data_IF_973975985881
#
_entry.id   IF_973975985881
#
_cell.length_a   1.000
_cell.length_b   1.000
_cell.length_c   1.000
_cell.angle_alpha   90.00
_cell.angle_beta   90.00
_cell.angle_gamma   90.00
#
_symmetry.space_group_name_H-M   'P 1'
#
loop_
_entity.id
_entity.type
_entity.pdbx_description
1 polymer ?
#
# COMPACT_ATOMS: atom_id res chain seq x y z
N UNK A 1 -24.10 -27.22 6.01
CA UNK A 1 -23.70 -25.41 5.87
C UNK A 1 -22.68 -25.38 6.81
N UNK A 2 -21.58 -25.81 6.65
CA UNK A 2 -20.42 -26.08 7.94
C UNK A 2 -20.35 -24.70 8.28
N UNK A 3 -20.54 -24.10 9.53
CA UNK A 3 -19.91 -22.30 9.69
C UNK A 3 -18.54 -22.41 10.05
N UNK A 4 -17.56 -22.46 9.63
CA UNK A 4 -16.08 -22.13 10.29
C UNK A 4 -16.46 -21.66 10.75
N UNK A 5 -16.19 -21.80 12.32
CA UNK A 5 -15.94 -20.98 13.49
C UNK A 5 -14.40 -20.37 13.81
N UNK A 6 -14.17 -19.25 13.06
CA UNK A 6 -12.82 -19.32 12.78
C UNK A 6 -12.14 -18.04 14.59
N UNK A 7 -10.99 -18.21 14.65
CA UNK A 7 -10.51 -17.82 15.67
C UNK A 7 -10.23 -16.26 16.19
N UNK A 8 -10.32 -15.94 17.22
CA UNK A 8 -10.52 -14.34 17.81
C UNK A 8 -9.28 -13.92 17.23
N UNK A 9 -9.37 -12.57 16.43
CA UNK A 9 -8.65 -11.76 15.66
C UNK A 9 -8.47 -12.17 14.04
N UNK A 10 -9.74 -13.53 13.34
CA UNK A 10 -9.29 -14.02 12.00
C UNK A 10 -9.35 -12.94 11.31
N UNK A 11 -10.16 -11.97 11.09
CA UNK A 11 -10.08 -10.58 10.72
C UNK A 11 -8.78 -9.57 10.35
N UNK A 12 -8.48 -9.77 11.15
CA UNK A 12 -6.60 -8.96 11.60
C UNK A 12 -5.91 -9.97 10.41
N UNK A 13 -5.89 -11.62 11.00
CA UNK A 13 -5.53 -11.90 10.02
C UNK A 13 -5.38 -12.27 8.61
N UNK A 14 -6.90 -11.86 8.20
CA UNK A 14 -7.23 -12.01 6.79
C UNK A 14 -7.15 -11.13 6.06
N UNK A 15 -6.81 -9.70 6.92
CA UNK A 15 -6.64 -7.99 6.39
C UNK A 15 -4.83 -8.40 6.13
N UNK A 16 -4.00 -8.81 6.95
CA UNK A 16 -2.64 -9.32 6.75
C UNK A 16 -2.44 -10.08 5.37
N UNK A 17 -3.19 -11.26 5.57
CA UNK A 17 -3.02 -12.25 4.53
C UNK A 17 -3.30 -11.64 2.87
N UNK A 18 -4.56 -10.75 3.01
CA UNK A 18 -5.17 -9.91 1.76
C UNK A 18 -4.19 -9.14 1.56
N UNK A 19 -3.48 -8.45 2.31
CA UNK A 19 -2.36 -6.70 2.25
C UNK A 19 -1.00 -7.71 1.58
N UNK A 20 -0.97 -8.47 1.66
CA UNK A 20 0.26 -9.26 1.67
C UNK A 20 -0.22 -9.65 -0.37
N UNK A 21 -0.94 -9.53 -0.42
CA UNK A 21 -1.61 -10.16 -1.83
C UNK A 21 -1.84 -9.15 -2.94
N UNK A 22 -2.72 -7.51 -1.93
CA UNK A 22 -3.11 -6.51 -2.61
C UNK A 22 -3.65 -5.80 -1.71
N UNK A 23 -2.82 -4.77 -1.33
CA UNK A 23 -3.19 -3.98 0.14
C UNK A 23 -4.53 -3.03 -0.29
N UNK A 24 -4.68 -2.73 -1.80
CA UNK A 24 -5.93 -1.78 -2.25
C UNK A 24 -6.95 -2.40 -2.51
N UNK A 25 -7.00 -4.18 -2.81
CA UNK A 25 -7.77 -4.65 -2.91
C UNK A 25 -8.64 -5.25 -1.46
N UNK A 26 -7.60 -5.83 -0.73
CA UNK A 26 -7.83 -5.54 0.56
C UNK A 26 -8.40 -3.97 1.59
N UNK A 27 -8.37 -2.89 1.18
CA UNK A 27 -8.42 -1.58 1.81
C UNK A 27 -10.26 -1.27 1.18
N UNK A 28 -10.58 -1.46 0.03
CA UNK A 28 -11.40 -1.43 -0.41
C UNK A 28 -12.91 -2.95 -0.17
N UNK A 29 -12.10 -4.11 0.38
CA UNK A 29 -13.27 -5.12 0.60
C UNK A 29 -13.46 -4.21 2.31
N UNK A 30 -12.18 -3.86 3.05
CA UNK A 30 -12.44 -3.89 4.10
C UNK A 30 -12.89 -2.66 4.92
N UNK A 31 -13.31 -1.46 4.04
CA UNK A 31 -13.48 -0.13 3.81
C UNK A 31 -15.25 -0.80 3.78
N UNK A 32 -15.87 -1.36 2.50
CA UNK A 32 -16.95 -2.09 2.61
C UNK A 32 -17.85 -2.42 3.64
N UNK A 33 -16.80 -3.84 4.36
CA UNK A 33 -17.38 -4.31 5.38
C UNK A 33 -17.34 -3.11 6.77
N UNK A 34 -16.65 -2.17 6.48
CA UNK A 34 -17.12 -0.80 7.83
C UNK A 34 -18.21 -0.59 7.77
N UNK A 35 -18.37 0.10 6.59
CA UNK A 35 -19.77 -0.08 6.14
C UNK A 35 -21.33 -0.59 6.82
N UNK A 36 -21.06 -2.15 6.28
CA UNK A 36 -22.09 -3.33 6.44
C UNK A 36 -22.18 -3.53 7.91
N UNK A 37 -21.04 -3.72 8.34
CA UNK A 37 -21.20 -4.25 9.84
C UNK A 37 -20.38 -3.01 11.09
N UNK A 38 -21.35 -2.60 11.37
CA UNK A 38 -20.95 -1.27 12.33
C UNK A 38 -20.29 -1.62 13.56
N UNK A 39 -20.38 -3.20 14.02
CA UNK A 39 -19.91 -3.60 15.14
C UNK A 39 -18.75 -4.21 15.43
N UNK A 40 -18.38 -4.27 13.96
CA UNK A 40 -16.84 -4.81 13.14
C UNK A 40 -16.30 -3.87 13.29
N UNK A 41 -16.63 -2.53 12.44
CA UNK A 41 -15.82 -1.43 11.44
C UNK A 41 -14.46 -0.73 12.21
N UNK A 42 -14.10 -1.05 13.14
CA UNK A 42 -12.79 -1.12 13.78
C UNK A 42 -11.63 -2.32 13.41
N UNK A 43 -12.36 -3.55 13.57
CA UNK A 43 -11.12 -4.60 13.06
C UNK A 43 -10.86 -4.17 11.81
N UNK A 44 -11.83 -3.80 10.92
CA UNK A 44 -11.99 -3.51 9.48
C UNK A 44 -10.71 -2.11 9.41
N UNK A 45 -11.07 -1.35 10.03
CA UNK A 45 -10.25 0.09 10.09
C UNK A 45 -8.73 -0.52 10.33
N UNK A 46 -8.32 -1.45 11.76
CA UNK A 46 -7.28 -1.42 11.68
C UNK A 46 -6.47 -1.99 10.58
N UNK A 47 -7.24 -3.08 10.12
CA UNK A 47 -6.73 -4.18 9.07
C UNK A 47 -6.48 -3.14 7.59
N UNK A 48 -7.04 -1.91 7.49
CA UNK A 48 -6.94 -1.03 6.58
C UNK A 48 -5.24 -0.72 6.63
N UNK A 49 -5.27 -0.23 7.90
CA UNK A 49 -3.71 0.07 8.49
C UNK A 49 -2.26 -0.45 8.28
N UNK A 50 -3.18 -1.55 8.57
CA UNK A 50 -2.06 -2.80 8.64
C UNK A 50 -1.19 -3.60 7.52
N UNK A 51 -2.47 -3.93 6.63
CA UNK A 51 -2.26 -4.10 5.18
C UNK A 51 -1.62 -2.99 4.60
N UNK A 52 -1.86 -1.65 4.95
CA UNK A 52 -0.33 -0.82 4.03
C UNK A 52 0.78 -0.75 4.70
N UNK A 53 0.76 -1.63 6.11
CA UNK A 53 2.39 -1.35 6.96
C UNK A 53 2.88 -2.87 5.74
N UNK A 54 2.49 -3.83 5.48
CA UNK A 54 2.67 -5.29 5.02
C UNK A 54 3.16 -4.62 3.72
N UNK A 55 2.44 -3.88 2.97
CA UNK A 55 2.46 -3.11 1.71
C UNK A 55 4.21 -3.06 1.44
N UNK A 56 4.52 -2.11 2.49
CA UNK A 56 6.40 -1.59 2.49
C UNK A 56 7.01 -2.68 2.43
N UNK A 57 6.87 -3.44 3.69
CA UNK A 57 7.56 -4.91 3.90
C UNK A 57 8.04 -5.67 2.25
N UNK A 58 7.16 -5.94 1.72
CA UNK A 58 6.43 -6.21 0.63
C UNK A 58 7.37 -5.46 -0.63
N UNK A 59 7.01 -4.43 -0.95
CA UNK A 59 7.74 -3.63 -1.53
C UNK A 59 9.50 -4.22 -1.52
N UNK A 60 10.06 -4.02 -0.48
CA UNK A 60 11.35 -3.94 0.11
C UNK A 60 11.98 -5.31 -0.36
N UNK A 61 11.05 -6.13 -0.11
CA UNK A 61 11.29 -7.84 -0.33
C UNK A 61 11.58 -7.98 -2.25
N UNK A 62 10.23 -7.40 -2.79
CA UNK A 62 10.14 -6.94 -4.12
C UNK A 62 11.41 -6.13 -4.82
N UNK A 63 11.80 -5.21 -4.27
CA UNK A 63 13.15 -4.56 -4.67
C UNK A 63 14.31 -5.43 -4.57
N UNK A 64 15.00 -5.57 -3.25
CA UNK A 64 15.99 -6.71 -2.91
C UNK A 64 15.60 -7.65 -3.99
N UNK A 65 14.97 -8.55 -4.05
CA UNK A 65 14.66 -9.69 -5.31
C UNK A 65 15.34 -9.05 -6.74
N UNK A 66 15.67 -8.19 -7.34
CA UNK A 66 16.19 -6.99 -8.29
C UNK A 66 16.82 -6.18 -7.98
N UNK A 67 16.86 -5.77 -7.15
CA UNK A 67 18.26 -4.87 -7.21
C UNK A 67 18.77 -4.69 -5.55
N UNK A 68 19.53 -5.27 -4.79
CA UNK A 68 19.58 -4.92 -3.55
C UNK A 68 20.19 -3.96 -3.25
N UNK A 69 21.64 -3.34 -3.62
CA UNK A 69 22.08 -1.92 -3.50
C UNK A 69 20.96 -1.28 -3.36
N UNK A 70 19.88 -0.92 -4.57
CA UNK A 70 18.63 0.06 -4.52
C UNK A 70 18.01 -0.31 -3.06
N UNK A 71 17.63 -1.65 -2.96
CA UNK A 71 16.67 -1.87 -1.48
C UNK A 71 17.40 -1.76 -0.22
N UNK A 72 18.64 -1.32 0.07
CA UNK A 72 19.78 -1.24 0.97
C UNK A 72 19.84 0.03 1.36
N UNK A 73 19.56 1.17 0.16
CA UNK A 73 19.21 2.47 -0.19
C UNK A 73 17.34 2.98 0.62
N UNK A 74 16.72 2.41 0.03
CA UNK A 74 15.21 2.20 0.12
C UNK A 74 15.12 1.97 1.83
N UNK A 75 15.67 0.66 2.81
CA UNK A 75 15.10 -0.31 3.72
C UNK A 75 14.82 0.73 4.49
N UNK A 76 15.77 1.98 5.36
CA UNK A 76 15.56 2.76 6.34
C UNK A 76 14.40 3.69 5.87
N UNK A 77 13.77 3.70 4.78
CA UNK A 77 12.29 4.72 4.69
C UNK A 77 11.38 3.56 4.67
N UNK A 78 11.55 2.64 4.28
CA UNK A 78 10.59 1.25 4.41
C UNK A 78 10.05 1.07 5.82
N UNK A 79 10.96 0.64 6.22
CA UNK A 79 11.43 0.16 8.11
C UNK A 79 10.41 1.04 9.01
N UNK A 80 11.08 2.47 8.33
CA UNK A 80 10.57 3.36 9.05
C UNK A 80 8.90 3.76 9.36
N UNK A 81 8.49 3.52 7.73
CA UNK A 81 7.15 3.72 7.44
C UNK A 81 6.31 2.78 8.37
N UNK A 82 6.78 1.37 7.80
CA UNK A 82 6.21 -0.42 8.90
C UNK A 82 6.15 0.32 9.78
N UNK A 83 7.51 0.98 10.59
CA UNK A 83 6.98 0.50 12.35
C UNK A 83 6.05 1.88 12.50
N UNK A 84 6.05 2.84 11.73
CA UNK A 84 5.01 3.93 12.19
C UNK A 84 3.73 3.44 11.88
N UNK A 85 3.45 2.49 10.84
CA UNK A 85 2.81 2.08 10.47
C UNK A 85 1.80 1.27 11.54
N UNK A 86 2.81 0.16 12.09
CA UNK A 86 2.34 -0.84 13.03
C UNK A 86 1.95 -0.16 14.51
N UNK A 87 2.27 1.04 14.63
CA UNK A 87 2.16 1.95 15.72
C UNK A 87 1.12 3.13 15.95
N UNK A 88 0.59 3.16 14.35
CA UNK A 88 -0.92 3.65 14.49
C UNK A 88 -1.60 3.23 14.56
N UNK A 89 -1.52 1.49 13.83
CA UNK A 89 -2.87 0.60 13.33
C UNK A 89 -2.77 0.24 14.99
N UNK A 90 -1.70 -0.22 16.26
CA UNK A 90 -1.34 -0.60 17.31
C UNK A 90 -2.18 0.47 18.35
N UNK A 91 -2.07 1.85 18.02
CA UNK A 91 -2.89 2.66 18.93
C UNK A 91 -4.17 2.69 18.78
N UNK A 92 -4.95 2.59 17.23
CA UNK A 92 -6.08 2.70 16.77
C UNK A 92 -6.74 1.52 17.45
N UNK A 93 -6.18 0.17 17.29
CA UNK A 93 -6.71 -1.30 18.00
C UNK A 93 -6.73 -0.86 19.51
N UNK A 94 -5.81 -0.09 20.31
CA UNK A 94 -6.39 -0.06 21.49
C UNK A 94 -7.33 0.83 22.00
N UNK A 95 -7.58 2.78 21.22
CA UNK A 95 -8.18 3.41 21.35
C UNK A 95 -9.76 3.05 20.67
N UNK A 96 -9.93 2.05 19.74
CA UNK A 96 -11.09 1.82 19.41
C UNK A 96 -11.69 0.23 19.51
N UNK A 97 -10.70 -0.23 20.29
CA UNK A 97 -11.20 -1.96 20.86
C UNK A 97 -12.21 -1.23 21.87
N UNK A 98 -13.39 -1.96 21.69
CA UNK A 98 -14.68 -2.06 22.57
C UNK A 98 -14.85 -3.27 23.59
N UNK A 99 -14.98 -3.59 24.88
CA UNK A 99 -14.90 -4.47 25.31
C UNK A 99 -15.95 -6.12 24.93
N UNK A 100 -16.62 -5.67 23.82
CA UNK A 100 -17.79 -6.37 22.65
C UNK A 100 -16.43 -6.84 21.55
N UNK A 101 -16.17 -8.71 22.37
CA UNK A 101 -15.80 -8.92 21.41
C UNK A 101 -17.04 -9.79 20.27
N UNK A 102 -17.10 -9.02 19.41
CA UNK A 102 -17.92 -9.50 18.84
C UNK A 102 -17.73 -10.00 17.30
N UNK A 103 -17.64 -10.78 17.19
CA UNK A 103 -17.30 -12.22 16.20
C UNK A 103 -17.37 -11.78 14.52
N UNK A 104 -16.32 -11.33 13.72
CA UNK A 104 -16.45 -11.13 12.67
C UNK A 104 -16.71 -12.17 11.72
N UNK A 105 -17.77 -12.20 11.30
CA UNK A 105 -17.75 -13.45 10.04
C UNK A 105 -16.62 -13.58 9.37
N UNK A 106 -16.03 -14.55 8.91
CA UNK A 106 -15.11 -15.36 8.23
C UNK A 106 -15.75 -15.43 6.66
N UNK A 107 -16.00 -14.56 5.63
CA UNK A 107 -16.14 -14.50 4.24
C UNK A 107 -14.27 -15.12 3.82
N UNK A 108 -13.92 -16.14 3.20
CA UNK A 108 -12.80 -16.14 2.63
C UNK A 108 -12.70 -15.40 1.30
N UNK A 109 -12.00 -14.73 0.72
CA UNK A 109 -11.64 -14.03 -0.29
C UNK A 109 -11.60 -15.61 -1.05
N UNK A 110 -12.97 -15.79 -1.96
CA UNK A 110 -12.86 -16.26 -3.37
C UNK A 110 -12.24 -15.43 -4.51
N UNK A 111 -11.09 -15.70 -4.96
CA UNK A 111 -10.89 -14.97 -6.31
C UNK A 111 -10.35 -16.35 -7.14
N UNK A 112 -11.43 -16.49 -8.18
CA UNK A 112 -11.17 -17.07 -9.24
C UNK A 112 -10.69 -16.46 -10.40
N UNK A 113 -9.84 -15.46 -10.70
CA UNK A 113 -9.14 -14.55 -11.31
C UNK A 113 -7.42 -14.50 -11.72
N UNK A 114 -6.91 -15.48 -10.93
CA UNK A 114 -5.24 -15.35 -10.81
C UNK A 114 -4.73 -14.99 -11.93
N UNK A 115 -5.65 -15.38 -13.27
CA UNK A 115 -4.54 -15.29 -15.00
C UNK A 115 -5.38 -13.96 -15.22
N UNK A 116 -6.32 -13.07 -14.59
CA UNK A 116 -6.46 -12.06 -15.82
C UNK A 116 -5.72 -10.59 -14.82
N UNK A 117 -5.68 -11.14 -13.08
CA UNK A 117 -4.81 -10.36 -12.43
C UNK A 117 -3.69 -10.49 -13.30
N UNK A 118 -2.94 -11.62 -13.24
CA UNK A 118 -1.65 -11.75 -13.62
C UNK A 118 -1.53 -10.89 -15.08
N UNK A 119 -2.54 -10.98 -16.31
CA UNK A 119 -2.07 -10.33 -17.13
C UNK A 119 -2.37 -9.15 -17.08
N UNK A 120 -3.28 -8.10 -16.69
CA UNK A 120 -3.56 -6.82 -15.91
C UNK A 120 -2.15 -6.30 -16.00
N UNK A 121 -1.09 -7.10 -14.54
CA UNK A 121 0.04 -6.79 -14.16
C UNK A 121 0.71 -6.89 -15.30
N UNK A 122 0.78 -7.66 -16.26
CA UNK A 122 1.88 -7.73 -17.13
C UNK A 122 1.75 -6.89 -17.69
N UNK A 123 0.70 -6.38 -18.21
CA UNK A 123 0.15 -5.06 -19.16
C UNK A 123 0.78 -3.91 -18.67
N UNK A 124 0.33 -3.93 -17.40
CA UNK A 124 0.81 -2.90 -16.60
C UNK A 124 1.83 -2.36 -16.77
N UNK A 125 2.56 -3.36 -16.18
CA UNK A 125 4.49 -3.42 -16.37
C UNK A 125 4.68 -3.14 -16.82
N UNK A 126 4.11 -3.34 -18.82
CA UNK A 126 5.08 -2.51 -19.67
C UNK A 126 4.55 -1.17 -19.99
N UNK A 127 3.13 -1.32 -20.05
CA UNK A 127 3.05 -0.01 -19.96
C UNK A 127 3.49 0.80 -19.05
N UNK A 128 4.18 1.10 -18.30
CA UNK A 128 4.48 1.60 -17.24
C UNK A 128 6.41 1.87 -17.59
N UNK A 129 6.84 0.46 -18.07
CA UNK A 129 7.95 0.47 -18.14
C UNK A 129 8.35 1.29 -19.62
N UNK A 130 7.69 1.38 -20.53
CA UNK A 130 7.77 2.27 -21.66
C UNK A 130 7.33 3.67 -21.44
N UNK A 131 6.13 4.02 -20.24
CA UNK A 131 5.99 5.17 -19.94
C UNK A 131 7.15 6.00 -19.26
N UNK A 132 8.03 5.15 -18.09
CA UNK A 132 9.00 5.29 -17.34
C UNK A 132 10.07 5.57 -18.34
N UNK A 133 10.21 4.84 -19.60
CA UNK A 133 11.66 4.79 -20.13
C UNK A 133 11.34 6.57 -21.09
N UNK A 134 10.54 6.84 -21.47
CA UNK A 134 9.76 8.18 -22.20
C UNK A 134 9.98 9.19 -21.69
N UNK A 135 9.29 8.80 -20.56
CA UNK A 135 9.06 10.09 -19.61
C UNK A 135 10.70 10.65 -19.23
N UNK A 136 11.37 9.62 -18.51
CA UNK A 136 13.25 9.83 -18.00
C UNK A 136 13.77 10.23 -19.44
N UNK A 137 13.58 9.76 -20.69
CA UNK A 137 14.04 10.29 -21.76
C UNK A 137 13.63 11.84 -22.05
N UNK A 138 12.39 12.32 -21.96
CA UNK A 138 11.97 13.89 -22.75
C UNK A 138 12.25 14.56 -21.12
N UNK A 139 11.69 14.27 -19.82
CA UNK A 139 11.34 14.83 -19.06
C UNK A 139 12.70 14.88 -17.64
N UNK A 140 13.18 13.70 -17.88
CA UNK A 140 14.15 13.38 -16.71
C UNK A 140 13.75 13.29 -15.19
N UNK A 141 14.09 13.79 -14.66
CA UNK A 141 13.94 13.01 -13.09
C UNK A 141 12.34 13.28 -12.80
N UNK A 142 12.22 14.96 -13.05
CA UNK A 142 11.20 15.33 -12.70
C UNK A 142 10.03 14.83 -13.11
N UNK A 143 10.16 14.45 -14.63
CA UNK A 143 9.14 13.25 -15.48
C UNK A 143 8.85 12.02 -14.53
N UNK A 144 9.69 11.32 -14.18
CA UNK A 144 9.50 10.35 -13.64
C UNK A 144 9.13 10.46 -12.18
N UNK A 145 9.24 11.42 -11.54
CA UNK A 145 8.42 11.87 -10.20
C UNK A 145 7.17 11.72 -9.86
N UNK A 146 7.08 13.11 -11.66
CA UNK A 146 5.24 12.98 -12.12
C UNK A 146 4.90 11.59 -12.40
N UNK A 147 5.59 11.09 -13.20
CA UNK A 147 4.65 9.49 -13.53
C UNK A 147 4.95 8.53 -12.32
N UNK A 148 5.54 8.47 -11.21
CA UNK A 148 5.43 7.76 -10.16
C UNK A 148 3.92 8.55 -8.99
N UNK A 149 3.98 9.69 -9.21
CA UNK A 149 2.55 10.40 -8.35
C UNK A 149 1.13 9.82 -9.29
N UNK A 150 1.54 9.60 -10.41
CA UNK A 150 0.05 9.09 -11.48
C UNK A 150 0.18 7.70 -11.29
N UNK A 151 0.90 6.89 -10.73
CA UNK A 151 1.04 5.73 -11.34
C UNK A 151 0.77 4.76 -9.71
N UNK A 152 1.00 5.77 -8.46
CA UNK A 152 0.88 5.66 -7.15
C UNK A 152 -0.71 5.37 -6.03
N UNK A 153 -1.52 6.39 -7.72
CA UNK A 153 -2.81 6.33 -6.93
C UNK A 153 -3.64 4.80 -7.78
N UNK A 154 -2.68 4.33 -8.16
CA UNK A 154 -2.98 2.81 -8.96
C UNK A 154 -2.65 1.85 -8.33
N UNK A 155 -2.13 0.92 -8.92
CA UNK A 155 -0.96 -0.05 -8.36
C UNK A 155 0.35 0.07 -8.42
N UNK A 156 0.57 0.32 -7.37
CA UNK A 156 2.24 0.71 -7.03
C UNK A 156 3.62 -0.71 -7.51
N UNK A 157 2.62 -1.80 -7.76
CA UNK A 157 3.61 -2.86 -7.65
C UNK A 157 4.60 -2.96 -9.17
N UNK A 158 3.99 -2.65 -10.46
CA UNK A 158 4.85 -2.91 -11.77
C UNK A 158 5.74 -1.96 -11.65
N UNK A 159 5.41 -0.53 -11.29
CA UNK A 159 6.19 0.66 -11.26
C UNK A 159 7.84 -0.10 -10.25
N UNK A 160 7.50 0.17 -9.13
CA UNK A 160 8.61 -0.77 -8.22
C UNK A 160 9.50 -1.73 -8.72
N UNK A 161 8.66 -2.82 -9.45
CA UNK A 161 9.63 -3.60 -10.16
C UNK A 161 10.28 -3.21 -11.25
N UNK A 162 9.32 -2.24 -12.39
CA UNK A 162 9.98 -1.80 -12.86
C UNK A 162 11.25 -1.02 -12.69
N UNK A 163 10.89 -0.12 -11.66
CA UNK A 163 12.49 0.68 -11.18
C UNK A 163 13.54 0.08 -10.49
N UNK A 164 13.21 -1.53 -10.13
CA UNK A 164 14.18 -2.36 -9.42
C UNK A 164 14.54 -2.97 -10.35
N UNK A 165 13.83 -3.38 -11.64
CA UNK A 165 14.96 -4.23 -12.63
C UNK A 165 15.53 -3.19 -13.48
N UNK A 166 15.90 -1.55 -13.32
CA UNK A 166 17.06 -1.12 -13.48
C UNK A 166 16.22 -0.09 -14.67
N UNK A 167 14.51 -0.75 -14.82
CA UNK A 167 14.13 -0.12 -15.94
C UNK A 167 14.59 0.12 -17.66
N UNK A 168 14.31 1.13 -18.49
CA UNK A 168 15.12 1.01 -19.96
C UNK A 168 16.39 2.67 -19.77
N UNK A 169 15.88 3.33 -19.00
CA UNK A 169 16.74 4.56 -18.49
C UNK A 169 17.67 4.29 -17.46
N UNK A 170 19.21 4.39 -17.23
CA UNK A 170 19.35 4.68 -16.33
C UNK A 170 19.53 6.26 -15.53
N UNK A 171 19.01 5.99 -13.81
CA UNK A 171 19.04 6.60 -12.99
C UNK A 171 19.57 6.65 -12.02
N UNK A 172 19.81 7.64 -11.23
CA UNK A 172 20.33 7.54 -9.76
C UNK A 172 19.95 6.24 -8.62
N UNK A 173 20.27 5.75 -7.39
CA UNK A 173 19.55 4.84 -7.03
C UNK A 173 18.75 6.27 -5.82
N UNK A 174 19.88 7.23 -5.65
CA UNK A 174 18.27 8.31 -4.69
C UNK A 174 17.09 8.66 -5.57
N UNK A 175 17.35 8.78 -6.80
CA UNK A 175 15.79 9.03 -7.53
C UNK A 175 14.93 7.94 -7.72
N UNK A 176 15.69 6.25 -7.92
CA UNK A 176 14.78 5.39 -7.95
C UNK A 176 14.06 5.15 -6.24
N UNK A 177 14.43 5.66 -4.82
CA UNK A 177 14.38 5.31 -3.72
C UNK A 177 13.13 6.85 -3.61
N UNK A 178 13.44 7.94 -4.33
CA UNK A 178 12.39 9.44 -3.99
C UNK A 178 11.08 8.46 -4.62
N UNK A 179 11.26 8.29 -6.54
CA UNK A 179 10.31 7.90 -7.07
C UNK A 179 9.15 6.49 -6.42
N UNK A 180 9.86 5.73 -5.71
CA UNK A 180 9.17 4.71 -4.84
C UNK A 180 8.16 5.39 -3.59
N UNK A 181 9.50 6.49 -3.58
CA UNK A 181 8.29 7.07 -2.34
C UNK A 181 7.55 7.72 -2.37
N UNK A 182 7.42 8.25 -3.34
CA UNK A 182 6.98 9.13 -4.17
C UNK A 182 5.07 8.24 -4.30
N UNK A 183 5.14 7.25 -5.48
CA UNK A 183 4.46 6.43 -5.35
C UNK A 183 3.50 5.92 -4.26
N UNK A 184 4.57 5.15 -3.52
CA UNK A 184 3.80 4.94 -1.96
C UNK A 184 3.19 5.90 -1.33
N UNK A 185 3.45 7.16 -1.30
CA UNK A 185 2.91 8.64 -0.38
C UNK A 185 0.92 8.35 -1.47
N UNK A 186 1.79 8.35 -2.62
CA UNK A 186 0.49 8.80 -3.51
C UNK A 186 -0.87 7.47 -3.02
N UNK A 187 -0.24 6.30 -3.20
CA UNK A 187 -1.10 5.21 -2.93
C UNK A 187 -1.86 5.53 -1.71
N UNK A 188 -0.71 5.29 -0.49
CA UNK A 188 -1.63 5.51 0.36
C UNK A 188 -2.49 6.55 0.26
N UNK A 189 -2.73 7.55 -0.08
CA UNK A 189 -3.24 8.83 -0.14
C UNK A 189 -4.69 8.23 -0.82
N UNK A 190 -4.60 7.53 -2.01
CA UNK A 190 -5.64 7.07 -2.99
C UNK A 190 -6.55 5.69 -1.63
N UNK A 191 -5.85 4.93 -1.02
CA UNK A 191 -6.29 4.38 -0.14
C UNK A 191 -7.13 4.99 0.84
N UNK A 192 -6.23 6.29 1.17
CA UNK A 192 -7.44 6.70 2.33
C UNK A 192 -9.09 7.36 1.75
N UNK A 193 -8.70 8.01 0.24
CA UNK A 193 -9.88 8.31 -0.78
C UNK A 193 -10.79 6.97 -0.67
N UNK A 194 -10.75 5.81 -1.18
CA UNK A 194 -10.86 4.82 -1.39
C UNK A 194 -11.53 3.96 0.12
N UNK A 195 -11.33 4.42 1.23
CA UNK A 195 -11.35 4.22 2.26
C UNK A 195 -12.65 4.89 3.17
N UNK A 196 -12.73 6.75 2.49
CA UNK A 196 -13.60 6.87 2.63
C UNK A 196 -15.04 7.30 1.85
N UNK A 197 -14.50 6.53 0.36
CA UNK A 197 -15.43 6.69 -0.69
C UNK A 197 -16.42 5.38 -0.18
N UNK A 198 -15.93 4.29 0.37
CA UNK A 198 -16.48 2.74 0.25
C UNK A 198 -16.57 2.75 1.60
N UNK A 199 -16.68 3.39 2.91
CA UNK A 199 -16.94 3.42 3.91
C UNK A 199 -17.70 4.40 4.96
N UNK A 200 -17.55 5.65 4.26
CA UNK A 200 -17.96 6.61 4.35
C UNK A 200 -17.42 7.81 5.34
N UNK A 201 -17.33 8.70 5.40
CA UNK A 201 -16.34 9.85 5.77
C UNK A 201 -16.30 9.85 7.38
N UNK A 202 -17.15 9.29 8.48
CA UNK A 202 -16.88 9.37 9.77
C UNK A 202 -16.29 7.92 9.83
N UNK A 203 -17.10 7.05 9.17
CA UNK A 203 -16.49 5.77 9.48
C UNK A 203 -14.71 5.72 8.89
N UNK A 204 -14.30 6.36 8.12
CA UNK A 204 -12.95 6.57 7.28
C UNK A 204 -12.27 7.22 8.05
N UNK A 205 -12.48 8.32 8.55
CA UNK A 205 -11.85 9.69 9.42
C UNK A 205 -10.53 9.20 9.99
N UNK A 206 -10.58 7.63 10.53
CA UNK A 206 -9.06 7.03 11.58
C UNK A 206 -8.13 6.62 10.67
N UNK A 207 -8.72 6.11 9.60
CA UNK A 207 -7.90 5.06 9.24
C UNK A 207 -7.20 6.00 7.99
N UNK A 208 -8.10 6.61 6.97
CA UNK A 208 -7.87 7.93 6.30
C UNK A 208 -7.04 8.93 7.16
N UNK A 209 -6.88 8.94 8.20
CA UNK A 209 -6.15 9.79 9.10
C UNK A 209 -4.44 9.34 9.30
N UNK A 210 -5.23 8.46 9.73
CA UNK A 210 -3.51 7.26 8.93
C UNK A 210 -2.32 7.00 7.95
N UNK A 211 -3.25 6.77 7.11
CA UNK A 211 -2.96 6.81 5.78
C UNK A 211 -2.35 8.41 5.15
N UNK A 212 -2.93 8.94 5.27
CA UNK A 212 -2.44 10.83 5.22
C UNK A 212 -1.51 10.71 6.12
N UNK A 213 -1.38 10.45 7.29
CA UNK A 213 0.17 10.38 8.10
C UNK A 213 1.47 10.25 7.12
N UNK A 214 1.25 8.90 7.13
CA UNK A 214 2.21 8.04 6.03
C UNK A 214 2.40 8.36 5.01
N UNK A 215 1.43 8.73 4.49
CA UNK A 215 2.02 9.42 2.74
C UNK A 215 2.68 10.47 3.68
N UNK A 216 2.01 12.12 3.98
CA UNK A 216 2.74 12.86 4.04
C UNK A 216 4.74 12.69 5.03
N UNK A 217 5.08 11.53 5.84
CA UNK A 217 6.01 10.87 6.00
C UNK A 217 6.86 10.33 4.95
N UNK A 218 6.09 9.86 4.47
CA UNK A 218 7.23 9.77 3.12
C UNK A 218 7.80 10.38 2.01
N UNK A 219 6.60 11.36 1.88
CA UNK A 219 6.43 12.77 0.90
C UNK A 219 7.85 13.00 1.56
N UNK A 220 7.88 13.51 2.44
CA UNK A 220 8.95 14.43 3.09
C UNK A 220 10.19 13.56 3.22
N UNK A 221 10.18 12.53 3.64
CA UNK A 221 11.21 11.79 2.77
C UNK A 221 11.94 11.55 1.51
N UNK A 222 10.95 11.23 0.68
CA UNK A 222 11.09 11.21 -0.59
C UNK A 222 11.64 12.91 -1.30
N UNK A 223 11.39 14.04 -0.28
CA UNK A 223 11.30 15.11 -1.26
C UNK A 223 13.09 15.77 -0.70
N UNK A 224 13.06 15.38 0.72
CA UNK A 224 14.71 15.16 0.90
C UNK A 224 15.38 14.47 0.50
N UNK A 225 15.20 13.44 -0.10
CA UNK A 225 16.28 12.43 -0.80
C UNK A 225 16.19 12.75 -2.56
N UNK A 226 15.40 13.74 -3.29
CA UNK A 226 14.93 14.32 -4.26
C UNK A 226 15.93 15.32 -4.28
N UNK A 227 15.86 16.32 -3.38
CA UNK A 227 16.19 17.96 -3.58
C UNK A 227 17.50 18.33 -1.85
N UNK A 228 17.70 17.27 -1.24
CA UNK A 228 18.27 17.84 -0.25
C UNK A 228 19.65 17.35 -0.59
N UNK A 229 20.46 17.07 -1.38
CA UNK A 229 21.42 17.30 -2.21
C UNK A 229 22.09 18.00 -2.45
#
# INVERSE_FOLDING_TARGET
>A
MLRYVAPPGAGLWVAIIGGLYSSTATTIVLARRAATEPATAWQAQTGIILATTIMYVRLLVIVALFNLPLARHLAPAMLALSVFGLALGGFWYWVSATPTRSRAAVRPPTNPLELTAALIFATLFVVISLASAWVQNQFGNGGLFTLAAIVGATDIDPFVLNTAAGGVAPFSADVGVAAILIAASTNNLAKAVYAAAFAGGRLAAGPAGALAMLAFAGGIVAWWIAFGG
#
